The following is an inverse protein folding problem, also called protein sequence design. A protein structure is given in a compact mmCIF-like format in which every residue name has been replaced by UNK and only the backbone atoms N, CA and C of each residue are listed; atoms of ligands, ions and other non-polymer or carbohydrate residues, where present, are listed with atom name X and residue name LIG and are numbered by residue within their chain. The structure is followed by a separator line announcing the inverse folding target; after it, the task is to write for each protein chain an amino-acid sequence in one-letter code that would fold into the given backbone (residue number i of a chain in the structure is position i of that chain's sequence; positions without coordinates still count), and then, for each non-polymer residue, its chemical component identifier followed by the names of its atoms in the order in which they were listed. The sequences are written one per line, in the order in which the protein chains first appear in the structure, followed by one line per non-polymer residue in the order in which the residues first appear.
data_IF_109479699466
#
_entry.id   IF_109479699466
#
_cell.length_a   1.000
_cell.length_b   1.000
_cell.length_c   1.000
_cell.angle_alpha   90.00
_cell.angle_beta   90.00
_cell.angle_gamma   90.00
#
_symmetry.space_group_name_H-M   'P 1'
#
loop_
_entity.id
_entity.type
_entity.pdbx_description
1 polymer ?
#
# COMPACT_ATOMS: atom_id res chain seq x y z
N UNK A 1 2.47 -12.32 14.98
CA UNK A 1 1.44 -11.24 13.49
C UNK A 1 2.17 -12.07 12.54
N UNK A 2 0.63 -12.57 12.00
CA UNK A 2 1.17 -13.31 10.48
C UNK A 2 0.43 -12.13 9.24
N UNK A 3 1.83 -11.39 9.51
CA UNK A 3 1.59 -10.83 7.59
C UNK A 3 1.58 -11.85 6.30
N UNK A 4 0.33 -12.07 5.96
CA UNK A 4 0.36 -12.33 4.24
C UNK A 4 1.07 -12.18 3.60
N UNK A 5 2.20 -12.11 3.63
CA UNK A 5 3.02 -11.36 2.25
C UNK A 5 2.85 -12.50 1.09
N UNK A 6 1.88 -11.35 -0.02
CA UNK A 6 1.96 -11.47 -1.24
C UNK A 6 2.99 -11.45 -1.96
N UNK A 7 3.71 -12.24 -2.38
CA UNK A 7 5.15 -11.92 -2.73
C UNK A 7 4.76 -12.50 -4.47
N UNK A 8 4.55 -11.41 -4.85
CA UNK A 8 4.16 -11.62 -6.47
C UNK A 8 5.98 -11.71 -7.44
N UNK A 9 6.75 -12.52 -8.16
CA UNK A 9 7.87 -12.37 -8.66
C UNK A 9 7.58 -11.61 -10.14
N UNK A 10 7.76 -10.30 -9.35
CA UNK A 10 7.73 -9.27 -11.06
C UNK A 10 9.81 -9.04 -11.33
N UNK A 11 10.00 -9.48 -12.27
CA UNK A 11 11.41 -9.81 -12.56
C UNK A 11 12.21 -8.20 -12.23
N UNK A 12 13.22 -8.25 -11.72
CA UNK A 12 14.04 -7.21 -10.85
C UNK A 12 13.62 -5.82 -11.86
N UNK A 13 13.11 -5.15 -10.92
CA UNK A 13 13.00 -3.59 -11.03
C UNK A 13 13.56 -3.31 -9.60
N UNK A 14 15.25 -3.06 -9.72
CA UNK A 14 15.78 -2.41 -8.79
C UNK A 14 15.86 -0.89 -8.88
N UNK A 15 15.07 0.20 -8.57
CA UNK A 15 14.93 1.48 -8.62
C UNK A 15 13.18 1.95 -9.19
N UNK A 16 12.74 2.85 -8.41
CA UNK A 16 12.05 3.61 -8.72
C UNK A 16 10.48 2.87 -9.05
N UNK A 17 9.09 2.65 -8.30
CA UNK A 17 8.24 3.14 -8.56
C UNK A 17 7.30 3.51 -10.31
N UNK A 18 8.38 4.01 -10.62
CA UNK A 18 7.46 4.55 -12.22
C UNK A 18 8.21 3.83 -13.79
N UNK A 19 8.42 2.88 -13.34
CA UNK A 19 9.32 2.28 -14.99
C UNK A 19 9.17 0.58 -15.06
N UNK A 20 8.55 -0.15 -14.21
CA UNK A 20 7.82 -1.28 -13.77
C UNK A 20 6.57 -1.80 -14.85
N UNK A 21 6.21 -2.74 -15.46
CA UNK A 21 5.34 -3.20 -16.31
C UNK A 21 3.57 -3.12 -15.60
N UNK A 22 2.44 -2.61 -16.00
CA UNK A 22 1.61 -2.45 -15.19
C UNK A 22 1.30 -3.71 -14.37
N UNK A 23 1.52 -4.35 -13.22
CA UNK A 23 0.45 -4.63 -12.33
C UNK A 23 -0.36 -3.74 -12.04
N UNK A 24 -1.96 -3.69 -12.26
CA UNK A 24 -2.34 -3.02 -12.06
C UNK A 24 -2.95 -2.92 -10.68
N UNK A 25 -2.01 -1.94 -10.04
CA UNK A 25 -2.70 -2.36 -8.29
C UNK A 25 -4.47 -2.04 -8.32
N UNK A 26 -5.12 -1.73 -9.03
CA UNK A 26 -6.39 -2.30 -9.78
C UNK A 26 -7.05 -3.72 -9.84
N UNK A 27 -6.40 -4.59 -9.68
CA UNK A 27 -6.52 -5.70 -9.94
C UNK A 27 -6.39 -6.48 -8.45
N UNK A 28 -5.32 -5.99 -7.42
CA UNK A 28 -5.66 -6.70 -6.47
C UNK A 28 -6.06 -5.68 -5.81
N UNK A 29 -6.79 -4.74 -5.36
CA UNK A 29 -7.82 -3.85 -4.89
C UNK A 29 -9.13 -4.48 -5.15
N UNK A 30 -9.46 -5.25 -6.50
CA UNK A 30 -10.62 -6.24 -6.78
C UNK A 30 -10.67 -7.26 -5.81
N UNK A 31 -9.84 -8.18 -5.98
CA UNK A 31 -9.32 -8.98 -5.62
C UNK A 31 -9.90 -9.48 -4.00
N UNK A 32 -8.91 -7.96 -2.94
CA UNK A 32 -9.44 -7.64 -2.05
C UNK A 32 -10.52 -7.44 -1.61
N UNK A 33 -11.66 -7.02 -2.47
CA UNK A 33 -12.64 -6.41 -1.89
C UNK A 33 -13.53 -7.31 -2.88
N UNK A 34 -13.67 -8.39 -3.53
CA UNK A 34 -14.29 -10.06 -3.51
C UNK A 34 -13.94 -10.99 -2.19
N UNK A 35 -12.72 -10.69 -1.98
CA UNK A 35 -12.55 -11.74 -0.36
C UNK A 35 -12.74 -11.39 1.03
N UNK A 36 -13.00 -9.69 0.87
CA UNK A 36 -13.74 -9.06 2.16
C UNK A 36 -15.30 -9.20 1.66
N UNK A 37 -15.84 -9.34 0.43
CA UNK A 37 -17.19 -9.22 0.87
C UNK A 37 -18.02 -10.64 0.88
N UNK A 38 -17.19 -11.94 0.50
CA UNK A 38 -17.35 -12.58 0.43
C UNK A 38 -18.22 -13.53 1.63
N UNK A 39 -17.49 -12.83 2.63
CA UNK A 39 -17.45 -13.94 3.87
C UNK A 39 -17.26 -14.76 4.73
N UNK A 40 -16.16 -15.59 4.08
CA UNK A 40 -15.71 -16.20 4.18
C UNK A 40 -14.06 -16.23 5.05
N UNK A 41 -14.14 -15.36 6.01
CA UNK A 41 -12.51 -14.50 6.64
C UNK A 41 -13.20 -14.43 7.79
N UNK A 42 -12.26 -14.78 9.04
CA UNK A 42 -12.13 -14.51 10.51
C UNK A 42 -11.94 -13.16 10.64
N UNK A 43 -11.31 -12.03 9.84
CA UNK A 43 -10.86 -10.77 9.78
C UNK A 43 -12.06 -10.04 9.88
N UNK A 44 -12.28 -8.94 10.72
CA UNK A 44 -12.50 -8.05 10.11
C UNK A 44 -13.39 -6.79 9.29
N UNK A 45 -11.11 -6.55 9.20
CA UNK A 45 -11.28 -5.24 8.08
C UNK A 45 -9.48 -6.14 6.98
N UNK A 46 -9.08 -5.51 6.03
CA UNK A 46 -8.22 -5.38 5.58
C UNK A 46 -7.49 -4.76 5.27
N UNK A 47 -6.31 -3.83 5.54
CA UNK A 47 -4.92 -3.17 5.31
C UNK A 47 -4.03 -3.54 4.02
N UNK A 48 -3.54 -2.57 3.15
CA UNK A 48 -2.17 -2.82 2.18
C UNK A 48 -1.57 -1.53 2.33
N UNK A 49 -0.43 -1.97 2.41
CA UNK A 49 0.69 -1.23 2.66
C UNK A 49 1.61 -1.60 1.39
N UNK A 50 2.73 -0.25 0.76
CA UNK A 50 3.89 -0.26 0.21
C UNK A 50 4.69 0.69 0.75
N UNK A 51 6.21 -0.05 0.78
CA UNK A 51 7.71 0.97 1.00
C UNK A 51 8.53 0.93 0.07
N UNK A 52 8.47 2.40 -0.12
CA UNK A 52 9.67 2.86 -1.08
C UNK A 52 10.62 3.48 -0.20
N UNK A 53 12.14 2.53 -0.98
CA UNK A 53 12.73 3.30 0.13
C UNK A 53 12.98 3.03 1.54
N UNK A 54 14.60 3.08 1.98
CA UNK A 54 14.75 2.40 3.56
C UNK A 54 14.23 3.19 4.34
N UNK A 55 13.97 4.63 4.27
CA UNK A 55 13.45 5.76 5.13
C UNK A 55 11.85 5.63 5.17
N UNK A 56 11.30 4.47 4.33
CA UNK A 56 9.65 4.36 4.20
C UNK A 56 9.49 2.90 4.44
N UNK A 57 10.62 2.49 5.32
CA UNK A 57 10.68 0.83 6.32
C UNK A 57 10.85 -0.05 5.27
N UNK A 58 11.25 0.06 3.79
CA UNK A 58 11.62 -0.68 2.72
C UNK A 58 13.11 -1.76 3.55
N UNK A 59 12.92 -2.86 3.69
CA UNK A 59 13.72 -3.77 3.93
C UNK A 59 14.45 -4.78 2.77
N UNK A 60 13.51 -4.94 1.93
CA UNK A 60 13.43 -5.95 0.62
C UNK A 60 12.93 -5.08 -0.96
N UNK A 61 14.31 -4.84 -1.39
CA UNK A 61 14.09 -3.72 -2.10
C UNK A 61 13.93 -4.16 -3.78
N UNK A 62 12.68 -5.22 -3.78
CA UNK A 62 11.68 -5.44 -5.06
C UNK A 62 10.56 -5.10 -4.87
N UNK A 63 9.65 -4.45 -5.66
CA UNK A 63 8.02 -4.24 -5.00
C UNK A 63 7.44 -5.66 -5.01
N UNK A 64 6.71 -5.45 -3.43
CA UNK A 64 5.75 -5.99 -2.97
C UNK A 64 4.83 -5.23 -1.89
N UNK A 65 3.77 -5.95 -1.97
CA UNK A 65 2.77 -5.67 -0.91
C UNK A 65 2.10 -6.27 0.09
N UNK A 66 2.38 -5.75 1.17
CA UNK A 66 1.67 -6.12 2.80
C UNK A 66 0.62 -6.06 2.17
N UNK A 67 -0.09 -7.65 2.41
CA UNK A 67 -1.75 -7.56 2.80
C UNK A 67 -1.81 -7.98 4.15
N UNK A 68 -2.83 -7.23 5.33
CA UNK A 68 -2.53 -6.96 6.21
C UNK A 68 -4.08 -7.73 6.86
N UNK A 69 -4.95 -8.75 7.63
CA UNK A 69 -5.83 -9.32 7.75
C UNK A 69 -6.00 -8.09 9.33
N UNK A 70 -7.18 -7.34 9.45
CA UNK A 70 -6.98 -6.71 10.44
C UNK A 70 -8.48 -7.38 11.67
N UNK A 71 -8.09 -7.46 12.76
CA UNK A 71 -9.06 -7.69 13.46
C UNK A 71 -9.50 -6.16 14.63
N UNK A 72 -10.63 -6.55 15.16
CA UNK A 72 -11.12 -5.27 15.90
C UNK A 72 -10.62 -5.56 17.67
N UNK A 73 -9.28 -4.39 17.90
CA UNK A 73 -8.78 -4.35 18.91
C UNK A 73 -7.47 -5.12 18.89
N UNK A 74 -7.20 -5.30 17.30
CA UNK A 74 -5.44 -5.92 17.50
C UNK A 74 -4.68 -4.69 17.42
N UNK A 75 -3.28 -5.26 17.83
CA UNK A 75 -2.20 -3.98 18.17
C UNK A 75 -1.76 -3.47 17.42
N UNK A 76 -1.77 -3.73 15.84
CA UNK A 76 -1.13 -2.73 14.78
C UNK A 76 -1.43 -1.59 14.68
N UNK A 77 -0.08 -0.27 14.83
CA UNK A 77 -0.96 1.08 14.75
C UNK A 77 -0.13 1.38 13.50
N UNK A 78 -1.00 3.13 13.21
CA UNK A 78 0.03 3.12 12.00
C UNK A 78 1.57 3.90 12.65
N UNK A 79 2.08 3.80 11.55
CA UNK A 79 3.61 4.17 11.73
C UNK A 79 3.71 5.47 11.97
N UNK A 80 3.20 6.33 11.56
CA UNK A 80 2.82 7.80 11.58
C UNK A 80 1.09 8.11 12.02
N UNK A 81 1.36 9.59 12.77
CA UNK A 81 0.18 10.12 12.99
C UNK A 81 -0.01 11.01 11.79
N UNK A 82 -1.41 10.65 11.15
CA UNK A 82 -1.86 11.72 10.27
C UNK A 82 -2.07 13.20 10.43
N UNK A 83 -1.70 14.12 9.91
CA UNK A 83 -1.65 15.63 10.69
C UNK A 83 -2.42 16.64 9.03
N UNK A 84 -3.06 16.87 9.67
CA UNK A 84 -3.75 18.27 8.31
C UNK A 84 -2.66 18.97 7.77
N UNK A 85 -2.85 19.75 6.86
CA UNK A 85 -2.17 21.09 6.11
C UNK A 85 -3.03 21.74 6.00
N UNK A 86 -2.70 23.08 5.32
CA UNK A 86 -3.29 24.15 5.32
C UNK A 86 -3.84 23.81 3.61
N UNK A 87 -5.31 24.40 3.25
CA UNK A 87 -6.13 23.78 1.92
C UNK A 87 -4.97 24.58 0.90
N UNK A 88 -4.18 25.97 1.04
CA UNK A 88 -3.55 26.31 -0.06
C UNK A 88 -1.90 25.84 -0.14
N UNK A 89 -1.64 24.55 0.83
CA UNK A 89 -0.20 24.00 0.57
C UNK A 89 -0.63 22.46 -0.05
N UNK A 90 -1.88 22.07 -0.17
CA UNK A 90 -2.53 21.08 -0.44
C UNK A 90 -2.16 21.15 -2.18
N UNK A 91 -3.42 22.40 -2.30
CA UNK A 91 -3.68 22.75 -3.67
C UNK A 91 -2.37 22.98 -4.68
N UNK A 92 -1.07 23.74 -4.17
CA UNK A 92 -0.12 23.85 -4.60
C UNK A 92 0.72 22.08 -4.94
N UNK A 93 0.93 21.38 -4.06
CA UNK A 93 1.68 19.72 -4.14
C UNK A 93 0.74 19.48 -5.14
N UNK A 94 -0.73 19.54 -5.09
CA UNK A 94 -1.58 19.12 -6.20
C UNK A 94 -0.95 19.32 -7.36
N UNK A 95 -0.88 20.66 -7.52
CA UNK A 95 -0.66 21.16 -8.94
C UNK A 95 0.87 20.38 -9.55
N UNK A 96 1.80 20.65 -8.67
CA UNK A 96 3.39 20.01 -8.89
C UNK A 96 3.21 18.62 -9.27
N UNK A 97 1.97 17.83 -8.60
CA UNK A 97 2.07 16.38 -9.20
C UNK A 97 1.41 16.44 -10.44
N UNK A 98 0.20 17.22 -10.68
CA UNK A 98 -0.15 17.00 -11.92
C UNK A 98 0.49 17.74 -13.21
N UNK A 99 1.35 18.81 -12.90
CA UNK A 99 2.46 18.68 -14.26
C UNK A 99 3.87 17.70 -14.55
N UNK A 100 3.81 17.25 -13.37
CA UNK A 100 4.51 15.86 -13.58
C UNK A 100 4.66 14.80 -13.50
N UNK A 101 3.57 14.30 -13.77
CA UNK A 101 2.37 12.91 -14.13
C UNK A 101 2.30 13.00 -15.21
#
# INVERSE_FOLDING_TARGET
MASALATFPSRAATGSLIRSSPIRISTITRKMGTLYRTRRTTYDHMAAAHSCGAAAFQTVFHFHLHVIPRYEGDPLKLPWIPRGAEPGEIASVAAAIRERG
#
